data_IF_316318138666
#
_entry.id   IF_316318138666
#
_cell.length_a   1.000
_cell.length_b   1.000
_cell.length_c   1.000
_cell.angle_alpha   90.00
_cell.angle_beta   90.00
_cell.angle_gamma   90.00
#
_symmetry.space_group_name_H-M   'P 1'
#
loop_
_entity.id
_entity.type
_entity.pdbx_description
1 polymer ?
#
# COMPACT_ATOMS: atom_id res chain seq x y z
N UNK A 1 -14.75 -11.21 -58.12
CA UNK A 1 -13.83 -11.96 -57.61
C UNK A 1 -13.99 -12.07 -56.27
N UNK A 2 -14.08 -12.87 -55.55
CA UNK A 2 -14.70 -13.76 -54.00
C UNK A 2 -13.33 -13.15 -53.42
N UNK A 3 -13.54 -12.93 -52.10
CA UNK A 3 -11.82 -12.79 -50.95
C UNK A 3 -12.85 -13.92 -49.61
N UNK A 4 -12.03 -14.66 -49.30
CA UNK A 4 -12.16 -16.10 -48.91
C UNK A 4 -12.65 -15.47 -46.98
N UNK A 5 -13.41 -16.10 -46.34
CA UNK A 5 -13.74 -15.98 -45.00
C UNK A 5 -12.63 -16.51 -44.28
N UNK A 6 -11.76 -16.14 -43.59
CA UNK A 6 -10.72 -16.20 -42.54
C UNK A 6 -11.35 -17.40 -41.54
N UNK A 7 -10.88 -18.47 -41.58
CA UNK A 7 -11.45 -19.56 -40.60
C UNK A 7 -10.84 -19.28 -39.17
N UNK A 8 -12.03 -19.47 -38.26
CA UNK A 8 -11.46 -18.82 -36.47
C UNK A 8 -11.40 -20.95 -36.71
N UNK A 9 -10.04 -20.96 -36.25
CA UNK A 9 -10.16 -22.83 -34.92
C UNK A 9 -9.75 -22.17 -34.14
N UNK A 10 -9.89 -22.57 -32.92
CA UNK A 10 -9.96 -22.70 -31.56
C UNK A 10 -8.72 -23.72 -31.51
N UNK A 11 -7.87 -23.62 -30.59
CA UNK A 11 -7.10 -24.57 -29.26
C UNK A 11 -6.41 -23.58 -28.04
N UNK A 12 -7.81 -23.17 -28.10
CA UNK A 12 -7.89 -22.50 -25.99
C UNK A 12 -6.62 -23.91 -25.36
N UNK A 13 -5.52 -23.89 -25.14
CA UNK A 13 -4.91 -24.49 -24.17
C UNK A 13 -5.03 -24.00 -22.61
N UNK A 14 -5.52 -25.28 -21.89
CA UNK A 14 -6.33 -25.09 -20.36
C UNK A 14 -5.06 -24.93 -19.52
N UNK A 15 -4.56 -24.02 -19.25
CA UNK A 15 -3.25 -24.31 -18.20
C UNK A 15 -3.67 -24.87 -16.77
N UNK A 16 -3.94 -25.98 -17.02
CA UNK A 16 -4.56 -26.90 -16.00
C UNK A 16 -3.82 -26.17 -14.47
N UNK A 17 -4.63 -25.60 -13.79
CA UNK A 17 -4.59 -25.16 -12.31
C UNK A 17 -4.52 -26.24 -11.00
N UNK A 18 -2.97 -26.25 -11.33
CA UNK A 18 -1.85 -26.92 -10.26
C UNK A 18 -1.40 -26.49 -9.17
N UNK A 19 -2.67 -25.59 -8.50
CA UNK A 19 -2.30 -25.63 -6.92
C UNK A 19 -3.44 -25.26 -6.17
N UNK A 20 -4.80 -26.10 -6.70
CA UNK A 20 -5.67 -26.25 -5.84
C UNK A 20 -5.86 -27.68 -5.42
N UNK A 21 -6.08 -28.12 -3.89
CA UNK A 21 -6.53 -28.76 -3.14
C UNK A 21 -5.04 -30.09 -2.95
N UNK A 22 -4.54 -29.37 -1.94
CA UNK A 22 -4.27 -31.01 -0.86
C UNK A 22 -3.95 -30.33 0.50
N UNK A 23 -5.03 -30.26 0.98
CA UNK A 23 -5.47 -30.73 2.26
C UNK A 23 -6.68 -31.28 2.53
N UNK A 24 -7.27 -32.42 1.64
CA UNK A 24 -8.28 -33.46 2.41
C UNK A 24 -8.23 -34.77 2.39
N UNK A 25 -8.05 -34.98 3.96
CA UNK A 25 -8.11 -36.80 4.06
C UNK A 25 -6.95 -37.55 3.58
N UNK A 26 -5.38 -38.32 4.20
CA UNK A 26 -5.08 -39.51 4.05
C UNK A 26 -5.83 -40.46 5.13
N UNK A 27 -6.02 -41.54 4.58
CA UNK A 27 -6.51 -42.49 5.28
C UNK A 27 -5.51 -43.23 6.13
N UNK A 28 -6.01 -43.82 7.25
CA UNK A 28 -5.10 -44.44 8.25
C UNK A 28 -4.63 -45.97 7.52
N UNK A 29 -3.10 -45.90 7.47
CA UNK A 29 -2.03 -47.21 7.69
C UNK A 29 -1.02 -47.14 8.39
N UNK A 30 -1.25 -47.70 10.09
CA UNK A 30 -0.43 -47.93 10.89
C UNK A 30 0.38 -49.10 10.21
N UNK A 31 1.48 -48.44 9.54
CA UNK A 31 2.69 -49.89 9.43
C UNK A 31 3.58 -49.97 10.94
N UNK A 32 2.87 -50.46 11.92
CA UNK A 32 3.61 -50.46 12.80
C UNK A 32 4.89 -51.71 12.34
N UNK A 33 6.54 -51.24 12.27
CA UNK A 33 7.62 -51.87 12.22
C UNK A 33 8.19 -52.47 13.09
N UNK A 34 8.40 -53.45 13.82
CA UNK A 34 8.75 -54.53 15.25
C UNK A 34 10.10 -54.61 14.61
N UNK A 35 10.84 -54.38 14.73
CA UNK A 35 12.63 -54.21 15.06
C UNK A 35 12.87 -55.09 16.16
N UNK A 36 12.67 -56.39 16.45
CA UNK A 36 13.02 -57.31 17.30
C UNK A 36 14.96 -57.28 17.30
N UNK A 37 15.91 -56.60 17.66
CA UNK A 37 16.70 -57.07 18.18
C UNK A 37 17.11 -57.00 19.67
N UNK A 38 17.55 -58.47 19.83
CA UNK A 38 17.94 -58.98 20.83
C UNK A 38 19.11 -58.47 21.77
N UNK A 39 19.02 -57.78 23.60
CA UNK A 39 20.01 -57.41 23.99
C UNK A 39 20.80 -55.54 23.72
N UNK A 40 19.58 -54.82 24.01
CA UNK A 40 20.17 -53.34 23.91
C UNK A 40 18.95 -52.61 24.50
N UNK A 41 19.51 -51.67 25.41
CA UNK A 41 18.56 -51.00 26.30
C UNK A 41 17.82 -49.55 25.18
N UNK A 42 16.72 -50.22 24.77
CA UNK A 42 16.21 -49.64 23.79
C UNK A 42 15.31 -48.32 24.53
N UNK A 43 16.16 -46.97 24.10
CA UNK A 43 15.38 -45.76 24.47
C UNK A 43 14.40 -45.38 23.55
N UNK A 44 13.24 -45.59 23.49
CA UNK A 44 12.14 -45.26 23.12
C UNK A 44 12.38 -43.63 22.97
N UNK A 45 13.16 -42.81 21.65
CA UNK A 45 12.58 -41.68 21.85
C UNK A 45 11.52 -41.69 21.18
N UNK A 46 10.13 -40.94 22.23
CA UNK A 46 9.01 -40.36 22.02
C UNK A 46 9.35 -39.49 21.74
N UNK A 47 9.20 -39.07 19.87
CA UNK A 47 8.95 -37.72 19.70
C UNK A 47 7.75 -36.77 20.23
N UNK A 48 7.84 -35.88 21.02
CA UNK A 48 6.99 -34.99 22.02
C UNK A 48 6.62 -34.22 20.61
N UNK A 49 5.34 -34.61 20.54
CA UNK A 49 4.77 -34.07 19.33
C UNK A 49 4.32 -32.28 20.02
N UNK A 50 5.38 -31.60 19.55
CA UNK A 50 5.42 -29.99 19.57
C UNK A 50 3.56 -29.81 20.72
N UNK A 51 4.11 -29.41 21.76
CA UNK A 51 2.91 -28.85 22.64
C UNK A 51 1.99 -27.73 21.81
N UNK A 52 0.32 -27.79 21.21
CA UNK A 52 -0.72 -26.83 20.95
C UNK A 52 0.13 -25.26 21.44
N UNK A 53 0.84 -25.08 22.50
CA UNK A 53 1.14 -23.91 22.94
C UNK A 53 2.94 -23.21 22.10
N UNK A 54 3.10 -24.38 21.41
CA UNK A 54 4.21 -24.23 20.93
C UNK A 54 4.02 -23.36 19.38
N UNK A 55 3.24 -24.12 18.85
CA UNK A 55 2.00 -24.25 17.61
C UNK A 55 2.08 -22.33 17.09
N UNK A 56 1.40 -22.08 18.53
CA UNK A 56 0.48 -21.02 19.06
C UNK A 56 1.32 -20.00 19.57
N UNK A 57 2.70 -20.16 20.15
CA UNK A 57 3.76 -19.33 20.05
C UNK A 57 4.24 -18.84 18.85
N UNK A 58 4.45 -19.74 17.55
CA UNK A 58 5.16 -19.61 16.32
C UNK A 58 3.36 -18.62 15.50
N UNK A 59 2.91 -18.68 15.48
CA UNK A 59 1.58 -17.92 14.57
C UNK A 59 1.58 -16.06 15.66
N UNK A 60 1.92 -16.18 16.58
CA UNK A 60 1.77 -14.78 16.82
C UNK A 60 2.72 -13.92 17.15
N UNK A 61 3.75 -14.67 16.64
CA UNK A 61 5.25 -14.09 16.26
C UNK A 61 4.78 -13.95 14.63
N UNK A 62 4.81 -14.84 14.18
CA UNK A 62 3.96 -14.38 13.05
C UNK A 62 3.09 -13.51 12.67
N UNK A 63 2.01 -13.19 13.33
CA UNK A 63 1.15 -11.99 13.09
C UNK A 63 1.74 -11.05 13.61
N UNK A 64 2.55 -10.34 14.42
CA UNK A 64 3.00 -9.71 14.97
C UNK A 64 4.18 -8.63 13.59
N UNK A 65 5.09 -9.65 13.17
CA UNK A 65 5.62 -9.47 12.02
C UNK A 65 4.96 -9.03 10.56
N UNK A 66 4.30 -9.43 10.04
CA UNK A 66 2.91 -9.01 9.63
C UNK A 66 2.43 -7.80 9.39
N UNK A 67 2.07 -7.31 10.91
CA UNK A 67 1.55 -6.10 11.41
C UNK A 67 2.67 -5.18 11.54
N UNK A 68 4.01 -5.25 11.82
CA UNK A 68 4.72 -4.93 11.76
C UNK A 68 5.31 -4.03 10.48
N UNK A 69 5.13 -4.96 10.07
CA UNK A 69 5.29 -4.86 8.09
C UNK A 69 4.61 -3.69 7.54
N UNK A 70 3.34 -4.39 7.61
CA UNK A 70 2.14 -3.63 7.16
C UNK A 70 2.59 -1.93 7.19
N UNK A 71 2.56 -2.10 8.48
CA UNK A 71 3.01 -0.60 9.17
C UNK A 71 3.86 0.30 8.42
N UNK A 72 5.25 -0.60 8.43
CA UNK A 72 6.37 -0.21 7.66
C UNK A 72 5.95 0.66 6.32
N UNK A 73 5.36 -0.94 5.50
CA UNK A 73 5.19 -0.22 4.19
C UNK A 73 4.02 0.99 4.17
N UNK A 74 3.22 1.32 4.62
CA UNK A 74 1.95 2.50 5.52
C UNK A 74 2.66 3.68 5.43
N UNK A 75 3.73 3.60 6.11
CA UNK A 75 4.76 4.55 6.69
C UNK A 75 4.83 5.26 5.32
N UNK A 76 6.16 4.20 4.61
CA UNK A 76 6.54 4.25 3.44
C UNK A 76 5.91 4.68 2.68
N UNK A 77 5.42 4.59 2.20
CA UNK A 77 3.93 5.43 1.34
C UNK A 77 3.53 7.05 1.28
N UNK A 78 3.08 6.86 2.96
CA UNK A 78 2.84 7.97 3.17
C UNK A 78 4.13 9.37 3.11
N UNK A 79 4.98 8.78 3.72
CA UNK A 79 6.23 9.67 3.77
C UNK A 79 6.49 9.66 1.97
N UNK A 80 6.57 8.66 1.18
CA UNK A 80 6.46 9.27 -0.47
C UNK A 80 5.86 10.71 -0.65
N UNK A 81 4.72 10.22 -0.51
CA UNK A 81 3.25 11.23 -0.79
C UNK A 81 3.90 12.87 0.14
N UNK A 82 4.08 12.85 1.54
CA UNK A 82 4.60 14.01 2.10
C UNK A 82 5.49 14.42 1.36
N UNK A 83 6.86 13.71 0.38
CA UNK A 83 7.83 14.47 0.00
C UNK A 83 7.58 15.16 -1.36
N UNK A 84 6.97 14.43 -1.86
CA UNK A 84 5.99 14.74 -3.55
C UNK A 84 4.98 16.06 -2.90
N UNK A 85 4.43 16.08 -1.63
CA UNK A 85 3.32 17.80 -1.63
C UNK A 85 4.13 18.53 -1.16
N UNK A 86 5.43 18.33 -0.74
CA UNK A 86 6.46 19.14 -0.06
C UNK A 86 6.79 20.01 -1.54
N UNK A 87 7.17 19.46 -2.68
CA UNK A 87 7.56 19.99 -4.14
C UNK A 87 6.65 20.92 -4.20
N UNK A 88 5.09 20.39 -4.39
CA UNK A 88 4.39 20.73 -5.24
C UNK A 88 3.91 22.16 -4.39
N UNK A 89 3.96 22.42 -2.95
CA UNK A 89 3.71 23.48 -2.31
C UNK A 89 4.83 24.90 -2.89
N UNK A 90 6.06 24.35 -2.80
CA UNK A 90 7.28 24.82 -3.24
C UNK A 90 7.50 25.88 -4.43
N UNK A 91 6.75 24.55 -5.37
CA UNK A 91 6.18 25.17 -6.99
C UNK A 91 5.04 26.41 -6.62
N UNK A 92 4.04 25.75 -5.91
CA UNK A 92 2.96 27.02 -5.52
C UNK A 92 3.40 28.24 -4.90
N UNK A 93 4.43 27.85 -4.13
CA UNK A 93 5.20 28.72 -3.24
C UNK A 93 5.95 30.11 -3.69
N UNK A 94 6.84 29.62 -4.58
CA UNK A 94 7.31 30.82 -5.83
C UNK A 94 6.35 31.19 -6.58
N UNK A 95 5.19 31.01 -6.77
CA UNK A 95 3.84 31.72 -7.95
C UNK A 95 3.82 32.81 -6.92
N UNK A 96 3.42 32.33 -5.70
CA UNK A 96 2.50 33.24 -4.67
C UNK A 96 3.80 33.76 -3.94
N UNK A 97 4.81 33.88 -3.82
CA UNK A 97 6.15 34.77 -2.95
C UNK A 97 6.94 35.50 -3.87
N UNK A 98 6.54 35.68 -5.25
CA UNK A 98 7.28 36.23 -6.45
C UNK A 98 6.70 38.03 -6.21
N UNK A 99 7.64 38.74 -6.76
CA UNK A 99 7.25 40.39 -6.81
C UNK A 99 8.32 41.07 -7.65
N UNK A 100 7.79 41.27 -9.03
CA UNK A 100 6.05 41.41 -9.08
C UNK A 100 5.19 40.40 -9.63
N UNK A 101 4.11 40.04 -9.11
CA UNK A 101 3.21 39.10 -9.25
C UNK A 101 3.28 39.07 -10.87
N UNK A 102 3.65 37.17 -11.11
CA UNK A 102 3.54 36.33 -12.21
C UNK A 102 2.21 36.98 -12.86
N UNK A 103 2.48 37.59 -14.47
CA UNK A 103 0.92 37.77 -14.90
C UNK A 103 0.71 36.40 -15.92
N UNK A 104 -0.74 36.43 -15.86
CA UNK A 104 -1.37 34.70 -16.56
C UNK A 104 -0.81 34.47 -17.14
N UNK A 105 -0.35 35.21 -17.86
CA UNK A 105 0.66 34.63 -19.60
C UNK A 105 2.02 34.33 -19.56
N UNK A 106 2.36 34.44 -17.90
CA UNK A 106 3.85 34.29 -17.65
C UNK A 106 4.05 32.81 -18.29
N UNK A 107 5.60 32.67 -18.96
CA UNK A 107 5.47 31.15 -19.44
C UNK A 107 6.47 30.54 -17.91
N UNK A 108 6.88 31.66 -17.13
CA UNK A 108 7.39 30.87 -16.02
C UNK A 108 6.29 30.43 -15.09
N UNK A 109 5.39 31.59 -15.00
CA UNK A 109 4.23 30.57 -14.05
C UNK A 109 3.50 29.31 -14.77
N UNK A 110 3.27 29.21 -15.97
CA UNK A 110 2.34 28.44 -16.13
C UNK A 110 3.52 26.78 -16.19
N UNK A 111 4.99 27.38 -16.55
CA UNK A 111 5.73 25.91 -16.15
C UNK A 111 5.58 25.53 -14.89
N UNK A 112 5.59 25.97 -13.46
CA UNK A 112 5.54 26.27 -12.15
C UNK A 112 4.01 25.44 -12.04
N UNK A 113 2.94 25.58 -12.75
CA UNK A 113 2.12 24.55 -12.81
C UNK A 113 1.73 23.52 -13.53
N UNK A 114 2.34 23.12 -14.27
CA UNK A 114 2.56 21.96 -15.14
C UNK A 114 3.73 21.40 -13.93
N UNK A 115 4.50 21.92 -13.42
CA UNK A 115 4.75 21.06 -12.41
C UNK A 115 4.70 20.57 -11.57
N UNK A 116 3.51 21.69 -10.65
CA UNK A 116 2.88 20.78 -9.99
C UNK A 116 1.57 20.12 -10.42
N UNK A 117 1.01 19.90 -11.75
CA UNK A 117 0.28 19.18 -12.10
C UNK A 117 0.86 18.01 -12.57
N UNK A 118 2.14 17.66 -13.02
CA UNK A 118 2.58 16.30 -13.05
C UNK A 118 3.31 15.72 -11.80
N UNK A 119 3.50 16.51 -10.67
CA UNK A 119 3.82 16.12 -9.71
C UNK A 119 2.09 15.46 -8.67
N UNK A 120 0.86 16.02 -8.60
CA UNK A 120 -0.44 15.86 -8.37
C UNK A 120 -0.25 14.64 -9.49
N UNK A 121 -0.17 14.27 -10.82
CA UNK A 121 -0.11 12.81 -11.52
C UNK A 121 0.31 11.95 -11.40
N UNK A 122 2.08 12.23 -10.15
CA UNK A 122 2.52 11.50 -9.42
C UNK A 122 2.35 10.54 -8.40
N UNK A 123 1.21 11.56 -7.80
CA UNK A 123 0.60 11.12 -6.50
C UNK A 123 -0.62 10.17 -6.55
N UNK A 124 -1.43 10.61 -8.13
CA UNK A 124 -2.48 10.04 -8.32
C UNK A 124 -2.19 8.02 -8.92
N UNK A 125 -0.53 8.32 -9.37
CA UNK A 125 -0.20 6.61 -9.56
C UNK A 125 0.14 6.01 -8.38
N UNK A 126 0.42 6.75 -7.13
CA UNK A 126 1.15 5.83 -6.31
C UNK A 126 -0.16 4.92 -6.06
N UNK A 127 0.59 3.77 -5.62
CA UNK A 127 -0.93 2.40 -5.04
C UNK A 127 -0.01 2.93 -3.54
N UNK A 128 -1.60 2.90 -2.63
CA UNK A 128 -1.18 2.80 -1.20
C UNK A 128 -1.63 1.38 -0.52
N UNK A 129 -0.98 1.11 0.45
CA UNK A 129 -1.36 0.04 1.37
C UNK A 129 -2.38 0.04 2.36
N UNK A 130 -3.67 -0.42 2.28
CA UNK A 130 -4.17 0.01 3.49
C UNK A 130 -3.52 -0.40 5.10
N UNK A 131 -4.02 0.80 6.17
CA UNK A 131 -3.16 0.84 7.41
C UNK A 131 -4.08 -0.19 7.77
N UNK A 132 -3.52 -1.01 8.56
CA UNK A 132 -3.71 -2.75 9.72
C UNK A 132 -5.22 -1.75 10.23
N UNK A 133 -5.89 -2.65 10.36
CA UNK A 133 -7.32 -2.73 11.26
C UNK A 133 -7.33 -1.74 12.42
N UNK A 134 -6.43 -2.46 13.06
CA UNK A 134 -6.26 -1.95 14.91
C UNK A 134 -6.18 -0.38 14.70
N UNK A 135 -4.76 0.37 13.97
CA UNK A 135 -4.68 1.54 13.27
C UNK A 135 -5.63 2.40 12.89
N UNK A 136 -6.14 1.67 12.00
CA UNK A 136 -7.29 2.47 11.26
C UNK A 136 -8.98 2.56 11.46
N UNK A 137 -9.05 1.55 12.65
CA UNK A 137 -10.32 1.84 13.49
C UNK A 137 -10.42 2.77 14.58
N UNK A 138 -8.88 2.97 15.11
CA UNK A 138 -8.67 4.00 16.04
C UNK A 138 -8.87 5.24 15.78
N UNK A 139 -8.60 5.12 14.43
CA UNK A 139 -8.28 6.79 13.67
C UNK A 139 -8.86 7.21 12.60
N UNK A 140 -10.30 6.62 12.39
CA UNK A 140 -11.23 6.83 11.11
C UNK A 140 -10.94 7.78 10.47
N UNK A 141 -11.33 9.16 11.65
CA UNK A 141 -11.13 10.36 11.06
C UNK A 141 -10.01 10.90 10.56
N UNK A 142 -9.18 11.23 11.02
CA UNK A 142 -7.56 10.87 10.28
C UNK A 142 -7.60 10.21 9.00
N UNK A 143 -7.52 9.20 9.11
CA UNK A 143 -7.88 7.99 7.53
C UNK A 143 -8.77 8.46 6.71
N UNK A 144 -9.71 8.72 7.03
CA UNK A 144 -11.09 9.72 5.94
C UNK A 144 -10.94 11.34 5.74
N UNK A 145 -9.56 11.98 6.30
CA UNK A 145 -9.23 13.34 5.46
C UNK A 145 -8.28 12.85 4.56
N UNK A 146 -7.46 11.93 4.82
CA UNK A 146 -6.65 11.07 3.50
C UNK A 146 -7.29 10.85 2.12
N UNK A 147 -8.30 10.41 2.14
CA UNK A 147 -9.34 9.93 1.55
C UNK A 147 -8.07 8.07 1.35
N UNK A 148 -8.08 7.60 2.26
CA UNK A 148 -7.62 6.11 2.68
C UNK A 148 -8.72 4.75 2.58
N UNK A 149 -9.70 5.40 2.95
CA UNK A 149 -11.30 4.45 3.01
C UNK A 149 -11.44 3.53 2.13
N UNK A 150 -11.59 3.81 1.03
CA UNK A 150 -12.28 3.35 -0.56
C UNK A 150 -11.10 3.05 -1.82
N UNK A 151 -10.59 4.17 -2.09
CA UNK A 151 -9.77 4.62 -3.35
C UNK A 151 -8.52 4.54 -2.79
N UNK A 152 -8.13 4.75 -2.18
CA UNK A 152 -6.36 4.80 -1.73
C UNK A 152 -5.91 5.84 -2.41
N UNK A 153 -7.03 7.15 -2.55
CA UNK A 153 -6.62 8.21 -3.62
C UNK A 153 -6.18 9.46 -2.86
N UNK A 154 -4.53 9.47 -1.81
CA UNK A 154 -4.12 10.57 -1.44
C UNK A 154 -4.39 12.23 -2.20
N UNK A 155 -4.30 11.46 -4.03
CA UNK A 155 -4.49 12.79 -4.46
C UNK A 155 -6.05 13.28 -4.83
N UNK A 156 -7.01 12.99 -4.75
CA UNK A 156 -8.35 13.49 -3.90
C UNK A 156 -8.36 14.78 -3.38
N UNK A 157 -7.58 14.72 -2.11
CA UNK A 157 -7.64 15.67 -1.26
C UNK A 157 -6.73 16.59 -1.49
N UNK A 158 -5.77 16.41 -2.90
CA UNK A 158 -4.93 17.55 -3.46
C UNK A 158 -5.57 18.18 -4.47
N UNK A 159 -6.22 19.36 -4.48
CA UNK A 159 -6.77 20.76 -5.49
C UNK A 159 -6.40 19.96 -7.09
N UNK A 160 -7.24 19.98 -7.69
CA UNK A 160 -6.98 20.43 -9.10
C UNK A 160 -6.91 21.39 -9.38
N UNK A 161 -5.60 22.06 -9.89
CA UNK A 161 -4.81 23.17 -10.65
C UNK A 161 -4.57 22.92 -12.18
N UNK A 162 -5.32 24.10 -13.29
CA UNK A 162 -4.58 24.03 -14.16
C UNK A 162 -4.03 25.39 -14.89
N UNK A 163 -3.04 25.63 -15.83
CA UNK A 163 -2.05 26.43 -16.30
C UNK A 163 -2.62 27.78 -16.10
N UNK A 164 -3.93 27.92 -15.87
CA UNK A 164 -5.16 29.04 -16.51
C UNK A 164 -5.29 29.43 -14.59
N UNK A 165 -5.01 29.16 -13.74
CA UNK A 165 -5.51 28.74 -12.33
C UNK A 165 -4.90 30.41 -11.84
N UNK A 166 -6.11 31.05 -10.94
CA UNK A 166 -6.07 32.29 -10.53
C UNK A 166 -4.93 32.71 -9.54
N UNK A 167 -4.39 33.08 -9.27
CA UNK A 167 -3.98 33.75 -7.91
C UNK A 167 -4.30 33.67 -6.58
N UNK A 168 -5.64 33.60 -6.49
CA UNK A 168 -6.57 33.25 -5.48
C UNK A 168 -6.35 31.64 -5.18
N UNK A 169 -6.42 30.57 -6.42
CA UNK A 169 -6.91 29.22 -6.20
C UNK A 169 -5.38 28.63 -6.23
N UNK A 170 -4.46 29.24 -6.30
CA UNK A 170 -3.08 29.51 -6.02
C UNK A 170 -2.75 28.88 -4.62
N UNK A 171 -3.08 30.32 -4.18
CA UNK A 171 -3.06 30.62 -2.92
C UNK A 171 -4.12 29.54 -2.13
N UNK A 172 -5.17 29.44 -2.28
CA UNK A 172 -5.98 28.30 -1.61
C UNK A 172 -4.86 27.17 -1.90
N UNK A 173 -4.93 26.55 -2.65
CA UNK A 173 -4.12 25.22 -3.02
C UNK A 173 -2.97 25.22 -2.44
N UNK A 174 -2.09 26.05 -1.94
CA UNK A 174 -0.99 26.17 -0.89
C UNK A 174 -1.65 26.20 0.10
N UNK A 175 -2.79 26.40 1.04
CA UNK A 175 -3.32 26.20 2.28
C UNK A 175 -3.72 24.49 2.48
N UNK A 176 -4.11 24.12 1.40
CA UNK A 176 -4.64 22.76 1.22
C UNK A 176 -3.90 21.77 1.85
N UNK A 177 -2.85 22.27 1.03
CA UNK A 177 -1.45 21.49 0.58
C UNK A 177 -1.01 21.38 2.07
N UNK A 178 -0.74 22.46 2.59
CA UNK A 178 -0.48 22.58 4.10
C UNK A 178 -1.19 21.81 5.29
N UNK A 179 -2.41 21.87 5.16
CA UNK A 179 -3.42 20.63 5.92
C UNK A 179 -3.19 18.81 5.21
N UNK A 180 -3.26 18.77 4.34
CA UNK A 180 -2.74 17.59 3.88
C UNK A 180 -1.63 16.77 4.37
N UNK A 181 -0.31 17.93 4.19
CA UNK A 181 0.92 17.64 5.28
C UNK A 181 0.69 17.43 6.77
N UNK A 182 -0.05 18.31 7.02
CA UNK A 182 -0.37 18.23 8.74
C UNK A 182 -0.82 16.61 8.44
N UNK A 183 -2.04 16.39 8.17
CA UNK A 183 -2.55 14.84 8.39
C UNK A 183 -1.94 13.26 7.92
N UNK A 184 -0.74 14.13 6.98
CA UNK A 184 -0.13 12.73 6.53
C UNK A 184 0.71 12.87 7.87
N UNK A 185 0.90 13.60 8.53
CA UNK A 185 2.56 14.00 9.57
C UNK A 185 1.58 13.31 10.84
N UNK A 186 0.45 13.31 11.11
CA UNK A 186 -0.46 12.98 12.03
C UNK A 186 -0.38 11.30 12.05
N UNK A 187 -1.38 11.02 10.11
CA UNK A 187 -0.89 9.23 9.89
C UNK A 187 0.36 8.73 10.37
N UNK A 188 1.16 9.20 9.93
CA UNK A 188 2.81 8.84 10.19
C UNK A 188 3.03 8.07 12.14
N UNK A 189 3.02 9.32 12.95
CA UNK A 189 2.73 9.57 14.21
C UNK A 189 1.87 8.04 14.96
N UNK A 190 0.73 8.15 14.39
CA UNK A 190 -0.38 7.08 14.94
C UNK A 190 0.38 5.77 14.16
N UNK A 191 0.96 5.77 12.86
CA UNK A 191 1.47 4.30 12.89
C UNK A 191 2.61 3.86 13.40
N UNK A 192 3.45 4.81 13.80
CA UNK A 192 5.03 4.43 14.96
C UNK A 192 4.43 3.90 16.13
N UNK A 193 3.39 4.89 16.90
CA UNK A 193 2.87 5.02 18.17
C UNK A 193 1.99 2.90 17.98
N UNK A 194 1.67 2.62 17.03
CA UNK A 194 1.16 1.26 16.61
C UNK A 194 1.82 0.13 17.52
N UNK A 195 3.16 0.28 16.65
CA UNK A 195 4.40 -0.68 16.27
C UNK A 195 4.97 -0.67 17.98
N UNK A 196 4.86 0.52 18.94
CA UNK A 196 5.86 0.58 20.23
C UNK A 196 4.87 0.11 21.37
#
# INVERSE_FOLDING_TARGET
MSADPIRVIDKVVPVQDSLRMAYHQAPDEQKKKSVQGAGGDTVSVSLQRSSPTMDKLGSVNEEKNLFATAIRETDKALQEVSNVTVKMKERLETIVKNFPPFTMDSAERKDLLMSYISLRKQIEKMTFPKPPAPVYENNQKLWGKLDFTDTQKVAEAIPALDETSSDSQVRRAVGNLNEVQISLGEGRTELYQAVT
#
